data_IF_846904295922
#
_entry.id   IF_846904295922
#
_cell.length_a   1.000
_cell.length_b   1.000
_cell.length_c   1.000
_cell.angle_alpha   90.00
_cell.angle_beta   90.00
_cell.angle_gamma   90.00
#
_symmetry.space_group_name_H-M   'P 1'
#
loop_
_entity.id
_entity.type
_entity.pdbx_description
1 polymer ?
#
# COMPACT_ATOMS: atom_id res chain seq x y z
N UNK A 1 31.88 -0.02 -7.12
CA UNK A 1 31.29 -0.52 -8.45
C UNK A 1 29.85 -0.97 -8.25
N UNK A 2 28.84 0.00 -7.82
CA UNK A 2 27.75 -0.63 -6.99
C UNK A 2 26.23 -1.02 -8.11
N UNK A 3 26.12 -2.36 -7.51
CA UNK A 3 24.71 -2.23 -8.55
C UNK A 3 23.98 -1.44 -8.87
N UNK A 4 23.87 -1.29 -9.95
CA UNK A 4 22.01 -0.65 -10.15
C UNK A 4 21.38 -1.64 -10.28
N UNK A 5 20.04 -1.21 -9.85
CA UNK A 5 18.50 -1.50 -9.75
C UNK A 5 18.44 -1.73 -11.25
N UNK A 6 18.67 -2.27 -11.94
CA UNK A 6 18.40 -2.15 -13.67
C UNK A 6 18.31 -3.61 -13.91
N UNK A 7 17.89 -4.34 -13.62
CA UNK A 7 17.84 -6.18 -13.45
C UNK A 7 16.28 -6.07 -13.62
N UNK A 8 15.97 -5.95 -14.99
CA UNK A 8 14.48 -6.47 -15.60
C UNK A 8 14.64 -7.70 -14.74
N UNK A 9 13.27 -8.41 -13.96
CA UNK A 9 13.15 -9.77 -13.20
C UNK A 9 13.72 -10.95 -14.46
N UNK A 10 14.49 -11.47 -14.40
CA UNK A 10 14.57 -13.02 -15.76
C UNK A 10 13.45 -13.52 -15.54
N UNK A 11 13.03 -14.41 -16.15
CA UNK A 11 11.61 -14.90 -16.11
C UNK A 11 11.95 -16.13 -15.57
N UNK A 12 13.01 -16.41 -14.80
CA UNK A 12 12.99 -18.04 -14.17
C UNK A 12 13.50 -17.84 -12.47
N UNK A 13 13.35 -16.03 -12.27
CA UNK A 13 13.13 -16.42 -10.61
C UNK A 13 12.01 -16.99 -10.23
N UNK A 14 12.71 -18.02 -8.79
CA UNK A 14 11.27 -18.43 -7.80
C UNK A 14 10.52 -17.79 -7.29
N UNK A 15 10.55 -15.95 -6.93
CA UNK A 15 10.20 -15.24 -6.42
C UNK A 15 9.41 -14.78 -7.54
N UNK A 16 9.19 -15.24 -8.88
CA UNK A 16 7.89 -14.84 -9.60
C UNK A 16 6.37 -16.08 -9.65
N UNK A 17 7.16 -17.26 -9.19
CA UNK A 17 5.84 -18.29 -8.99
C UNK A 17 4.83 -17.39 -8.23
N UNK A 18 5.08 -17.03 -7.15
CA UNK A 18 4.51 -16.44 -5.98
C UNK A 18 3.33 -15.04 -6.29
N UNK A 19 3.62 -14.64 -7.44
CA UNK A 19 2.94 -13.31 -7.69
C UNK A 19 1.60 -13.89 -8.82
N UNK A 20 1.18 -14.83 -8.81
CA UNK A 20 0.24 -15.72 -9.84
C UNK A 20 -1.11 -14.51 -9.64
N UNK A 21 -1.65 -14.32 -8.87
CA UNK A 21 -2.31 -12.87 -8.39
C UNK A 21 -1.68 -11.31 -9.43
N UNK A 22 -1.11 -11.11 -9.32
CA UNK A 22 -0.62 -9.74 -10.00
C UNK A 22 -0.35 -10.07 -11.21
N UNK A 23 0.14 -11.17 -11.95
CA UNK A 23 -0.30 -11.68 -13.53
C UNK A 23 -1.42 -11.59 -13.51
N UNK A 24 -2.40 -12.24 -13.22
CA UNK A 24 -3.79 -12.44 -13.56
C UNK A 24 -4.30 -11.19 -13.27
N UNK A 25 -4.19 -10.37 -12.38
CA UNK A 25 -4.42 -9.02 -12.65
C UNK A 25 -3.88 -8.02 -13.85
N UNK A 26 -2.84 -8.24 -14.19
CA UNK A 26 -2.48 -7.65 -15.01
C UNK A 26 -2.76 -8.29 -16.36
N UNK A 27 -2.59 -9.34 -16.41
CA UNK A 27 -3.46 -10.47 -17.88
C UNK A 27 -5.07 -9.56 -17.65
N UNK A 28 -5.31 -9.33 -16.82
CA UNK A 28 -7.22 -9.04 -16.80
C UNK A 28 -7.14 -7.58 -17.48
N UNK A 29 -5.50 -6.62 -17.74
CA UNK A 29 -6.04 -5.12 -17.83
C UNK A 29 -5.55 -4.33 -16.85
N UNK A 30 -5.94 -5.24 -15.70
CA UNK A 30 -5.80 -4.20 -14.27
C UNK A 30 -4.28 -3.64 -13.42
N UNK A 31 -4.30 -2.75 -13.59
CA UNK A 31 -2.53 -2.29 -12.96
C UNK A 31 -2.59 -2.48 -10.95
N UNK A 32 -1.74 -3.07 -10.52
CA UNK A 32 -1.80 -3.18 -9.25
C UNK A 32 0.06 -3.41 -8.58
N UNK A 33 0.14 -3.22 -7.73
CA UNK A 33 1.53 -2.86 -6.99
C UNK A 33 1.24 -3.54 -5.98
N UNK A 34 2.55 -4.45 -5.54
CA UNK A 34 2.60 -5.05 -4.20
C UNK A 34 2.48 -3.54 -3.12
N UNK A 35 2.22 -4.20 -1.91
CA UNK A 35 2.42 -3.65 -0.70
C UNK A 35 2.64 -4.14 0.53
N UNK A 36 2.98 -3.47 1.51
CA UNK A 36 2.60 -4.02 2.88
C UNK A 36 3.81 -4.72 2.85
N UNK A 37 4.21 -5.86 4.27
CA UNK A 37 4.99 -6.78 4.44
C UNK A 37 5.86 -7.42 3.12
N UNK A 38 5.03 -7.54 2.14
CA UNK A 38 5.79 -8.09 0.74
C UNK A 38 6.54 -7.15 0.33
N UNK A 39 5.94 -5.90 0.30
CA UNK A 39 7.01 -4.73 -0.63
C UNK A 39 8.44 -4.20 0.67
N UNK A 40 8.46 -4.48 1.83
CA UNK A 40 9.54 -4.79 2.52
C UNK A 40 10.34 -5.80 2.44
N UNK A 41 9.94 -7.32 2.42
CA UNK A 41 10.75 -8.49 1.84
C UNK A 41 11.74 -7.63 0.80
N UNK A 42 10.91 -7.14 -0.47
CA UNK A 42 11.79 -6.51 -1.70
C UNK A 42 12.95 -5.60 -1.23
N UNK A 43 12.33 -4.42 -0.42
CA UNK A 43 13.30 -4.14 0.26
C UNK A 43 14.64 -4.63 1.16
N UNK A 44 14.33 -5.48 1.61
CA UNK A 44 15.56 -6.69 2.35
C UNK A 44 15.24 -6.49 3.61
N UNK A 45 13.79 -5.86 4.31
CA UNK A 45 13.62 -5.89 5.62
C UNK A 45 13.25 -7.11 5.85
N UNK A 46 13.99 -8.26 7.24
CA UNK A 46 13.49 -9.30 7.76
C UNK A 46 12.42 -9.54 8.44
N UNK A 47 11.15 -8.91 7.25
CA UNK A 47 9.31 -9.67 7.58
C UNK A 47 9.22 -10.81 7.19
N UNK A 48 8.12 -11.40 7.33
CA UNK A 48 7.45 -12.46 6.87
C UNK A 48 5.69 -11.67 6.29
N UNK A 49 5.64 -12.05 5.03
CA UNK A 49 4.28 -11.90 4.61
C UNK A 49 3.14 -12.93 4.58
N UNK A 50 2.00 -12.93 5.59
CA UNK A 50 0.86 -13.84 5.69
C UNK A 50 0.03 -14.47 4.83
N UNK A 51 -0.43 -13.13 3.93
CA UNK A 51 -0.48 -13.00 2.81
C UNK A 51 -0.12 -11.61 2.20
N UNK A 52 -0.33 -12.24 0.55
CA UNK A 52 0.49 -11.06 -0.35
C UNK A 52 -1.01 -10.21 -0.53
N UNK A 53 -0.28 -8.62 -0.28
CA UNK A 53 -1.27 -7.42 -0.18
C UNK A 53 -0.99 -6.65 -1.66
N UNK A 54 -1.87 -6.32 -2.65
CA UNK A 54 -1.94 -5.73 -3.73
C UNK A 54 -2.83 -4.59 -3.25
N UNK A 55 -2.08 -3.31 -4.32
CA UNK A 55 -3.34 -2.17 -3.95
C UNK A 55 -3.63 -2.23 -5.39
N UNK A 56 -5.10 -1.80 -5.85
CA UNK A 56 -5.46 -1.56 -7.06
C UNK A 56 -6.94 -0.62 -7.02
N UNK A 57 -7.41 -0.05 -7.88
CA UNK A 57 -8.29 0.89 -8.06
C UNK A 57 -9.76 0.64 -7.38
N UNK A 58 -9.79 -0.81 -8.05
CA UNK A 58 -11.08 -1.37 -7.16
C UNK A 58 -10.96 -2.60 -6.96
N UNK A 59 -11.13 -2.86 -5.55
CA UNK A 59 -11.34 -4.42 -5.35
C UNK A 59 -12.27 -5.32 -5.26
N UNK A 60 -13.31 -4.97 -5.45
CA UNK A 60 -14.37 -5.38 -5.82
C UNK A 60 -14.43 -5.82 -7.43
N UNK A 61 -13.95 -4.99 -8.24
CA UNK A 61 -13.93 -5.48 -9.43
C UNK A 61 -13.04 -6.17 -9.42
N UNK A 62 -11.69 -6.18 -9.38
CA UNK A 62 -10.41 -6.56 -9.61
C UNK A 62 -10.64 -8.11 -9.00
N UNK A 63 -11.09 -8.36 -7.75
CA UNK A 63 -11.60 -9.81 -6.94
C UNK A 63 -12.44 -10.92 -8.14
N UNK A 64 -13.81 -9.67 -8.67
CA UNK A 64 -14.85 -10.53 -9.86
C UNK A 64 -13.89 -11.14 -11.16
N UNK A 65 -12.99 -10.25 -11.38
CA UNK A 65 -12.22 -11.02 -12.49
C UNK A 65 -11.22 -11.97 -12.37
N UNK A 66 -10.38 -11.98 -11.04
CA UNK A 66 -9.95 -13.07 -10.59
C UNK A 66 -10.74 -14.06 -10.17
N UNK A 67 -11.65 -13.82 -10.04
CA UNK A 67 -12.73 -15.32 -9.89
C UNK A 67 -13.21 -15.83 -11.19
N UNK A 68 -12.67 -14.92 -12.56
CA UNK A 68 -13.48 -15.84 -13.45
C UNK A 68 -12.51 -16.19 -13.79
N UNK A 69 -10.90 -16.12 -13.06
CA UNK A 69 -9.89 -17.13 -13.38
C UNK A 69 -9.48 -18.06 -12.89
N UNK A 70 -10.74 -18.46 -12.18
CA UNK A 70 -10.29 -19.36 -10.45
C UNK A 70 -9.88 -19.15 -9.47
N UNK A 71 -9.75 -18.00 -9.11
CA UNK A 71 -9.33 -17.68 -7.35
C UNK A 71 -10.85 -17.80 -6.89
N UNK A 72 -10.68 -17.94 -5.62
CA UNK A 72 -12.00 -17.57 -4.77
C UNK A 72 -11.91 -17.19 -3.75
N UNK A 73 -13.13 -16.18 -3.10
CA UNK A 73 -12.92 -15.35 -2.40
C UNK A 73 -12.82 -16.34 -0.52
N UNK A 74 -12.16 -15.89 0.11
CA UNK A 74 -12.14 -16.91 1.91
C UNK A 74 -12.09 -15.73 2.31
N UNK A 75 -12.33 -15.98 3.51
CA UNK A 75 -12.15 -14.88 4.80
C UNK A 75 -11.31 -14.56 5.53
N UNK A 76 -11.50 -13.46 6.27
CA UNK A 76 -9.81 -12.87 6.56
C UNK A 76 -9.07 -14.08 7.54
N UNK A 77 -7.99 -13.62 7.34
CA UNK A 77 -6.97 -14.69 8.59
C UNK A 77 -6.83 -14.05 9.52
N UNK A 78 -7.46 -14.54 10.16
CA UNK A 78 -7.53 -14.39 11.93
C UNK A 78 -6.47 -13.67 12.59
N UNK A 79 -5.36 -13.94 11.53
CA UNK A 79 -3.82 -12.61 12.65
C UNK A 79 -4.13 -11.26 12.35
N UNK A 80 -5.16 -10.82 11.61
CA UNK A 80 -5.38 -9.34 10.97
C UNK A 80 -6.43 -9.02 11.88
N UNK A 81 -7.18 -9.69 12.82
CA UNK A 81 -8.48 -9.62 13.51
C UNK A 81 -8.62 -8.20 14.10
N UNK A 82 -7.16 -8.03 15.02
CA UNK A 82 -7.28 -6.73 15.60
C UNK A 82 -6.94 -4.92 14.30
N UNK A 83 -6.30 -5.79 13.12
CA UNK A 83 -6.27 -5.03 11.98
C UNK A 83 -7.48 -4.24 11.07
N UNK A 84 -8.30 -4.12 12.11
CA UNK A 84 -9.82 -3.54 10.97
C UNK A 84 -9.52 -2.72 10.07
N UNK A 85 -8.54 -1.66 10.26
CA UNK A 85 -8.56 -0.53 9.50
C UNK A 85 -7.52 -1.09 8.44
N UNK A 86 -6.60 -1.96 8.24
CA UNK A 86 -6.05 -2.25 7.65
C UNK A 86 -6.38 -3.35 6.25
N UNK A 87 -7.61 -3.73 6.44
CA UNK A 87 -8.60 -4.61 5.92
C UNK A 87 -9.69 -3.96 5.11
N UNK A 88 -10.48 -3.32 5.61
CA UNK A 88 -11.58 -1.89 5.41
C UNK A 88 -11.62 -1.45 3.76
N UNK A 89 -12.53 -2.92 3.42
CA UNK A 89 -12.85 -2.64 2.32
C UNK A 89 -12.03 -3.59 1.43
N UNK A 90 -11.22 -4.51 1.67
CA UNK A 90 -10.45 -5.57 1.30
C UNK A 90 -10.89 -6.71 1.25
N UNK A 91 -10.74 -7.43 -0.45
CA UNK A 91 -11.26 -8.68 -0.78
C UNK A 91 -10.21 -9.55 -0.65
N UNK A 92 -9.92 -11.21 0.00
CA UNK A 92 -8.53 -11.93 -0.06
C UNK A 92 -9.30 -13.46 -0.77
N UNK A 93 -8.37 -13.39 -1.31
CA UNK A 93 -8.80 -14.31 -2.79
C UNK A 93 -7.93 -15.49 -2.80
N UNK A 94 -8.05 -17.07 -2.58
CA UNK A 94 -7.01 -18.04 -2.25
C UNK A 94 -7.15 -18.42 -4.30
N UNK A 95 -5.95 -19.11 -3.86
CA UNK A 95 -5.45 -19.58 -5.14
C UNK A 95 -5.88 -20.83 -5.89
N UNK A 96 -6.32 -20.91 -7.52
CA UNK A 96 -6.91 -21.84 -8.11
C UNK A 96 -6.86 -23.17 -7.13
N UNK A 97 -5.47 -23.74 -7.02
CA UNK A 97 -4.84 -25.13 -6.67
C UNK A 97 -5.58 -25.37 -5.13
N UNK A 98 -5.95 -24.34 -4.08
CA UNK A 98 -6.11 -24.55 -3.02
C UNK A 98 -7.71 -24.68 -2.76
N UNK A 99 -8.47 -24.09 -3.65
CA UNK A 99 -9.96 -24.28 -4.03
C UNK A 99 -10.61 -25.32 -2.88
N UNK A 100 -10.06 -26.80 -3.16
CA UNK A 100 -10.58 -28.52 -3.11
C UNK A 100 -10.26 -28.47 -1.50
N UNK A 101 -9.18 -27.86 -0.58
CA UNK A 101 -9.31 -28.15 0.29
C UNK A 101 -9.48 -26.30 1.21
N UNK A 102 -10.48 -26.98 1.97
CA UNK A 102 -11.64 -26.02 2.84
C UNK A 102 -10.64 -25.76 4.27
N UNK A 103 -9.51 -26.80 4.75
CA UNK A 103 -8.48 -26.50 5.92
C UNK A 103 -7.86 -25.62 5.80
N UNK A 104 -7.96 -24.38 5.28
CA UNK A 104 -7.25 -23.26 5.50
C UNK A 104 -6.49 -22.92 7.00
N UNK A 105 -5.01 -23.63 6.73
CA UNK A 105 -4.22 -23.33 7.59
C UNK A 105 -3.03 -23.51 6.80
N UNK A 106 -2.58 -22.26 6.01
CA UNK A 106 -1.32 -21.78 5.82
C UNK A 106 0.13 -23.02 4.89
N UNK A 107 -0.42 -22.96 3.63
CA UNK A 107 0.78 -23.62 2.75
C UNK A 107 1.13 -22.80 2.13
N UNK A 108 0.09 -21.59 1.41
CA UNK A 108 0.34 -20.41 0.58
C UNK A 108 -0.06 -19.09 1.01
N UNK A 109 0.81 -18.41 0.48
CA UNK A 109 -0.09 -16.85 1.19
C UNK A 109 -1.68 -16.29 0.48
N UNK A 110 -2.39 -15.91 0.64
CA UNK A 110 -3.63 -15.50 -0.09
C UNK A 110 -3.47 -14.07 -0.77
N UNK A 111 -4.17 -14.01 -1.80
CA UNK A 111 -4.27 -12.75 -2.41
C UNK A 111 -5.29 -11.12 -1.94
N UNK A 112 -4.65 -9.93 -1.21
CA UNK A 112 -5.45 -9.65 -0.28
C UNK A 112 -5.55 -8.46 -1.52
N UNK A 113 -6.93 -7.80 -2.10
CA UNK A 113 -6.99 -6.65 -2.64
C UNK A 113 -7.27 -5.84 -2.38
N UNK A 114 -6.39 -4.58 -1.85
CA UNK A 114 -6.28 -3.47 -1.13
C UNK A 114 -6.95 -2.50 -1.71
N UNK A 115 -7.55 -1.23 -1.58
CA UNK A 115 -8.29 0.04 -2.26
C UNK A 115 -6.76 0.82 -2.26
N UNK A 116 -6.38 1.68 -3.59
CA UNK A 116 -5.47 2.48 -3.39
C UNK A 116 -5.93 3.82 -3.30
N UNK A 117 -6.73 4.07 -3.23
CA UNK A 117 -7.63 5.39 -2.59
C UNK A 117 -7.70 5.61 -1.35
N UNK A 118 -7.94 4.31 -0.72
CA UNK A 118 -7.89 4.63 0.49
C UNK A 118 -6.46 4.70 1.38
N UNK A 119 -5.76 4.02 0.32
CA UNK A 119 -4.00 4.49 0.67
C UNK A 119 -4.04 5.76 0.27
N UNK A 120 -3.92 6.29 -0.29
CA UNK A 120 -3.51 7.98 -1.00
C UNK A 120 -2.36 7.51 -1.83
N UNK A 121 -2.91 6.22 -2.57
CA UNK A 121 -1.55 5.70 -3.52
C UNK A 121 -2.21 5.92 -5.03
N UNK A 122 -1.46 6.60 -6.23
CA UNK A 122 -1.43 6.99 -7.41
C UNK A 122 -1.25 5.43 -8.23
N UNK A 123 -2.11 5.07 -8.07
CA UNK A 123 -2.27 3.74 -9.08
C UNK A 123 -1.65 3.96 -10.92
N UNK A 124 -2.65 4.75 -11.63
CA UNK A 124 -2.16 4.93 -12.89
C UNK A 124 -0.73 5.63 -13.00
N UNK A 125 -0.23 5.88 -12.02
CA UNK A 125 1.62 6.66 -12.37
C UNK A 125 2.39 5.05 -12.93
N UNK A 126 1.92 3.86 -12.43
CA UNK A 126 2.55 2.55 -12.39
C UNK A 126 2.74 2.41 -14.37
N UNK A 127 4.36 2.15 -14.67
CA UNK A 127 4.18 2.06 -16.20
C UNK A 127 3.73 0.64 -16.47
N UNK A 128 3.31 0.31 -18.28
CA UNK A 128 2.60 -0.45 -18.68
C UNK A 128 3.21 -1.99 -18.25
N UNK A 129 2.69 -2.91 -17.52
CA UNK A 129 2.94 -4.37 -17.52
C UNK A 129 4.08 -4.69 -16.85
N UNK A 130 5.14 -4.01 -16.30
CA UNK A 130 6.16 -4.72 -15.66
C UNK A 130 6.55 -4.04 -13.81
N UNK A 131 5.93 -3.29 -13.78
CA UNK A 131 6.25 -2.67 -12.59
C UNK A 131 5.17 -3.12 -11.42
N UNK A 132 5.21 -4.31 -11.04
CA UNK A 132 4.61 -4.14 -9.67
C UNK A 132 5.35 -3.91 -8.39
N UNK A 133 6.15 -3.24 -8.36
CA UNK A 133 6.75 -2.74 -7.81
C UNK A 133 7.06 -1.39 -7.28
N UNK A 134 6.49 -0.75 -6.61
CA UNK A 134 5.51 0.81 -6.31
C UNK A 134 7.30 1.60 -6.23
N UNK A 135 7.84 3.23 -6.99
CA UNK A 135 8.33 3.68 -6.03
C UNK A 135 8.84 3.88 -4.29
N UNK A 136 9.51 3.47 -3.95
CA UNK A 136 10.03 3.73 -2.39
C UNK A 136 8.96 5.23 -1.81
N UNK A 137 10.01 6.33 -3.03
CA UNK A 137 9.01 8.20 -2.39
C UNK A 137 7.32 8.12 -2.19
N UNK A 138 6.73 7.21 -3.46
CA UNK A 138 5.21 7.32 -3.53
C UNK A 138 4.77 6.57 -2.30
N UNK A 139 5.41 5.30 -1.82
CA UNK A 139 5.13 4.53 -0.85
C UNK A 139 5.03 5.06 0.69
N UNK A 140 6.28 5.71 0.41
CA UNK A 140 6.27 6.64 1.57
C UNK A 140 5.59 7.88 1.90
N UNK A 141 4.85 8.67 0.63
CA UNK A 141 4.32 9.85 0.96
C UNK A 141 2.81 8.95 1.69
N UNK A 142 2.22 7.73 0.35
CA UNK A 142 1.02 7.47 0.73
C UNK A 142 1.18 7.28 2.24
N UNK A 143 2.25 6.16 2.87
CA UNK A 143 1.80 5.92 4.00
C UNK A 143 1.87 7.05 4.87
N UNK A 144 2.44 8.11 4.74
CA UNK A 144 2.16 9.24 5.42
C UNK A 144 1.07 10.15 5.44
N UNK A 145 0.49 9.86 4.30
CA UNK A 145 -1.11 10.97 4.23
C UNK A 145 -1.83 9.60 4.81
N UNK A 146 -1.89 8.55 4.83
CA UNK A 146 -2.59 7.21 5.17
C UNK A 146 -2.87 7.65 6.90
N UNK A 147 -1.36 8.08 7.47
CA UNK A 147 -1.15 8.10 8.64
C UNK A 147 -1.68 8.75 9.47
N UNK A 148 -1.78 9.97 8.87
CA UNK A 148 -2.16 11.44 9.27
C UNK A 148 -3.87 10.72 9.23
N UNK A 149 -4.66 10.34 8.03
CA UNK A 149 -5.97 10.39 8.24
C UNK A 149 -6.60 9.01 9.12
N UNK A 150 -5.22 8.32 9.85
CA UNK A 150 -6.04 6.72 10.47
C UNK A 150 -6.50 7.12 11.65
N UNK A 151 -7.75 6.58 12.09
CA UNK A 151 -8.89 6.74 12.91
C UNK A 151 -8.11 6.07 14.24
N UNK A 152 -7.39 4.91 14.75
CA UNK A 152 -7.20 4.47 15.46
C UNK A 152 -5.32 4.42 15.63
N UNK A 153 -5.32 4.35 17.04
CA UNK A 153 -3.62 4.62 17.34
C UNK A 153 -2.99 3.45 16.71
N UNK A 154 -3.57 2.16 17.39
CA UNK A 154 -2.73 1.04 16.42
C UNK A 154 -2.61 0.70 15.01
N UNK A 155 -3.51 1.39 14.49
CA UNK A 155 -3.05 1.26 12.69
C UNK A 155 -2.22 2.38 12.63
N UNK A 156 -2.20 3.37 13.28
CA UNK A 156 -1.05 4.71 13.52
C UNK A 156 0.49 4.01 13.89
N UNK A 157 0.18 3.74 14.97
CA UNK A 157 1.56 2.23 15.08
C UNK A 157 2.32 1.36 13.75
N UNK A 158 1.12 0.63 13.59
CA UNK A 158 1.47 0.00 12.49
C UNK A 158 2.02 0.87 11.21
N UNK A 159 1.64 2.10 11.18
CA UNK A 159 2.00 2.73 9.34
C UNK A 159 3.59 3.71 9.83
N UNK A 160 3.61 4.00 11.33
CA UNK A 160 4.92 4.17 12.21
C UNK A 160 5.73 3.20 11.61
N UNK A 161 5.27 2.23 11.73
CA UNK A 161 6.74 1.08 12.58
C UNK A 161 6.78 0.37 10.80
N UNK A 162 5.69 0.70 9.85
CA UNK A 162 6.05 0.21 8.21
C UNK A 162 7.45 1.22 7.58
N UNK A 163 6.97 2.84 8.09
CA UNK A 163 7.76 3.77 8.03
C UNK A 163 9.01 3.73 8.18
N UNK A 164 9.30 3.20 9.68
CA UNK A 164 10.63 3.24 9.84
C UNK A 164 11.35 1.85 9.85
N UNK A 165 10.76 0.76 9.32
CA UNK A 165 11.31 -0.08 8.04
C UNK A 165 11.91 0.36 6.45
N UNK A 166 11.23 0.97 6.46
CA UNK A 166 11.56 1.66 4.61
C UNK A 166 12.75 2.49 5.44
N UNK A 167 12.65 3.49 6.00
CA UNK A 167 13.91 4.51 6.57
C UNK A 167 15.08 3.70 6.87
N UNK A 168 15.14 2.25 7.43
CA UNK A 168 15.95 1.37 7.94
C UNK A 168 16.89 0.54 6.92
N UNK A 169 15.75 0.23 5.89
CA UNK A 169 16.52 -0.61 4.79
C UNK A 169 16.73 -0.22 3.16
N UNK A 170 16.16 0.93 3.31
CA UNK A 170 16.18 2.02 1.98
C UNK A 170 17.08 2.70 2.17
N UNK A 171 18.84 2.80 1.71
CA UNK A 171 19.99 3.54 1.71
C UNK A 171 19.14 4.65 1.27
N UNK A 172 18.96 4.95 0.09
CA UNK A 172 18.40 6.37 -0.59
C UNK A 172 17.77 7.52 0.33
N UNK A 173 16.72 6.44 1.49
CA UNK A 173 16.14 7.68 2.06
C UNK A 173 16.96 8.73 3.11
N UNK A 174 18.26 8.53 3.40
CA UNK A 174 19.46 9.29 3.63
C UNK A 174 19.48 10.74 2.93
N UNK A 175 19.49 10.46 1.41
CA UNK A 175 20.15 11.26 0.39
C UNK A 175 18.81 12.63 0.45
N UNK A 176 18.92 13.36 0.69
CA UNK A 176 18.29 15.15 -0.20
C UNK A 176 17.37 14.77 -0.98
N UNK A 177 18.14 13.83 -2.14
CA UNK A 177 17.28 13.26 -3.57
C UNK A 177 15.93 13.17 -3.27
N UNK A 178 16.65 12.02 -2.02
CA UNK A 178 15.12 11.06 -2.20
C UNK A 178 13.85 11.70 -0.73
N UNK A 179 14.65 12.83 -0.10
CA UNK A 179 13.56 14.25 0.55
C UNK A 179 12.78 14.90 -0.38
N UNK A 180 13.91 15.08 -1.56
CA UNK A 180 13.23 16.39 -2.28
C UNK A 180 11.92 15.80 -3.54
N UNK A 181 11.67 13.98 -3.70
CA UNK A 181 10.73 13.17 -4.13
C UNK A 181 9.32 13.43 -3.39
N UNK A 182 9.47 13.63 -2.07
CA UNK A 182 7.80 13.48 -1.41
C UNK A 182 7.43 14.92 -1.58
N UNK A 183 6.38 14.75 -1.15
CA UNK A 183 5.34 16.17 -1.15
C UNK A 183 6.14 17.13 -0.36
N UNK A 184 5.83 18.51 -0.58
CA UNK A 184 6.76 19.44 -0.03
C UNK A 184 6.86 19.71 1.74
N UNK A 185 5.51 19.74 1.99
CA UNK A 185 4.75 19.48 3.12
C UNK A 185 5.41 18.23 3.83
N UNK A 186 5.81 17.33 3.55
CA UNK A 186 6.38 15.64 4.12
C UNK A 186 7.74 15.84 4.65
N UNK A 187 8.75 16.62 3.76
CA UNK A 187 10.43 16.79 3.29
C UNK A 187 10.80 17.42 4.66
N UNK A 188 10.41 18.56 5.25
CA UNK A 188 11.05 18.90 6.12
C UNK A 188 10.69 18.39 8.01
N UNK A 189 9.59 18.31 7.76
CA UNK A 189 8.85 17.78 9.74
C UNK A 189 9.22 16.66 9.61
N UNK A 190 7.67 15.80 8.98
CA UNK A 190 7.59 14.32 9.31
C UNK A 190 8.38 13.28 9.11
N UNK A 191 9.05 13.50 7.90
CA UNK A 191 10.60 12.27 7.73
C UNK A 191 11.41 12.55 8.33
N UNK A 192 11.58 14.09 9.08
CA UNK A 192 13.50 13.67 10.19
C UNK A 192 12.29 14.00 10.94
N UNK A 193 11.35 13.86 11.76
CA UNK A 193 11.15 13.84 12.95
C UNK A 193 10.76 12.67 13.38
N UNK A 194 10.96 11.13 12.59
CA UNK A 194 10.53 9.96 12.87
C UNK A 194 11.93 9.18 14.29
N UNK A 195 12.48 10.60 14.88
CA UNK A 195 13.55 10.09 15.56
C UNK A 195 12.82 10.99 17.30
N UNK A 196 11.67 11.90 16.75
CA UNK A 196 10.79 12.31 18.15
C UNK A 196 10.24 12.42 17.97
N UNK A 197 9.04 11.94 19.04
CA UNK A 197 8.17 11.52 19.20
C UNK A 197 6.45 12.50 19.42
N UNK A 198 7.25 13.74 20.08
CA UNK A 198 6.34 14.77 19.77
C UNK A 198 5.81 15.70 18.35
N UNK A 199 6.64 15.48 17.56
CA UNK A 199 6.39 16.45 16.38
C UNK A 199 5.08 15.83 15.88
N UNK A 200 5.15 14.41 15.62
CA UNK A 200 4.23 14.05 14.88
C UNK A 200 2.81 14.35 15.35
N UNK A 201 2.15 14.51 17.08
CA UNK A 201 1.09 14.61 17.47
C UNK A 201 0.76 16.25 17.13
N UNK A 202 1.38 17.18 16.83
CA UNK A 202 1.16 18.55 16.58
C UNK A 202 0.58 18.75 14.67
N UNK A 203 1.76 17.86 13.58
CA UNK A 203 1.49 18.28 12.43
C UNK A 203 0.06 17.43 12.19
N UNK A 204 -0.53 16.05 13.04
CA UNK A 204 -1.88 15.81 12.74
C UNK A 204 -3.22 16.79 12.97
N UNK A 205 -2.55 17.53 14.50
CA UNK A 205 -3.74 18.62 14.45
C UNK A 205 -4.05 19.73 13.48
N UNK A 206 -2.73 20.00 13.20
CA UNK A 206 -2.51 20.93 11.96
C UNK A 206 -3.26 20.76 10.46
N UNK A 207 -3.09 19.11 10.25
CA UNK A 207 -3.60 18.79 9.15
C UNK A 207 -4.79 18.66 8.83
N UNK A 208 -5.77 18.23 9.79
CA UNK A 208 -7.01 18.30 10.51
C UNK A 208 -7.69 19.52 10.14
N UNK A 209 -6.90 20.86 10.71
CA UNK A 209 -7.51 21.75 10.47
C UNK A 209 -7.53 22.09 9.29
N UNK A 210 -6.41 21.87 8.35
CA UNK A 210 -6.02 22.59 6.76
C UNK A 210 -7.28 21.59 6.25
N UNK A 211 -7.20 20.17 6.61
CA UNK A 211 -8.50 18.88 5.61
C UNK A 211 -9.82 19.94 6.07
N UNK A 212 -10.03 20.42 7.18
CA UNK A 212 -11.70 20.71 7.37
C UNK A 212 -11.78 22.06 6.42
N UNK A 213 -10.77 23.45 6.89
CA UNK A 213 -10.64 24.41 6.03
C UNK A 213 -10.98 23.80 4.15
N UNK A 214 -10.32 23.06 3.56
CA UNK A 214 -10.65 22.89 2.35
C UNK A 214 -11.56 21.44 1.89
N UNK A 215 -12.44 21.16 2.84
CA UNK A 215 -14.16 20.81 2.82
C UNK A 215 -14.52 22.28 2.69
N UNK A 216 -14.33 23.06 3.71
CA UNK A 216 -15.50 23.92 4.02
C UNK A 216 -15.89 25.08 2.91
N UNK A 217 -14.61 25.02 1.93
CA UNK A 217 -14.21 26.22 1.16
C UNK A 217 -14.63 24.86 -0.32
N UNK A 218 -14.59 23.96 -0.82
CA UNK A 218 -15.10 22.89 -1.45
C UNK A 218 -16.82 23.04 -1.35
N UNK A 219 -17.88 23.38 -0.15
CA UNK A 219 -18.97 23.20 0.19
C UNK A 219 -19.73 24.58 -0.24
N UNK A 220 -18.57 25.60 -0.03
CA UNK A 220 -18.80 27.19 0.04
C UNK A 220 -19.11 26.92 -1.77
N UNK A 221 -18.19 26.63 -2.18
CA UNK A 221 -18.38 27.06 -4.09
C UNK A 221 -19.35 25.94 -4.91
N UNK A 222 -19.97 24.89 -3.86
CA UNK A 222 -20.91 24.22 -4.17
C UNK A 222 -21.95 24.83 -4.04
N UNK A 223 -22.52 25.42 -3.28
CA UNK A 223 -23.51 26.34 -3.04
C UNK A 223 -23.44 27.65 -3.77
N UNK A 224 -22.50 28.15 -3.93
CA UNK A 224 -23.13 29.27 -4.88
C UNK A 224 -23.18 29.54 -6.34
N UNK A 225 -22.71 27.77 -6.92
CA UNK A 225 -23.31 27.23 -8.09
C UNK A 225 -24.48 26.62 -8.20
N UNK A 226 -25.39 26.12 -7.23
CA UNK A 226 -26.81 26.19 -7.30
C UNK A 226 -27.07 27.06 -7.09
N UNK A 227 -27.43 28.63 -6.96
CA UNK A 227 -28.20 29.29 -6.49
C UNK A 227 -27.58 30.43 -7.82
N UNK A 228 -27.10 30.08 -8.63
CA UNK A 228 -27.37 30.64 -9.82
C UNK A 228 -27.74 30.05 -11.24
#
# INVERSE_FOLDING_TARGET
MMPQLTETPSPGNPLYSQYEAARALKSCGINCCIWSEELLCHLKARTHAFDLFFLVANPEESSQRLEQIGFHRIGLNPRYRFMTELLKDSVRLAHPSDAARLDHVQRRPAAVLLSASRWNFPIPQLNKMEDILPPVSLVASSVIDTWLDADTIDFRLLLRSYLGYIVEYVKQTGDDKFEAQLQHEYQRDIWRSYENRAVLVSKRTDWLKLRQAERDDQQSDEQEHDNN
#
